data_IF_629043516328
#
_entry.id   IF_629043516328
#
_cell.length_a   1.000
_cell.length_b   1.000
_cell.length_c   1.000
_cell.angle_alpha   90.00
_cell.angle_beta   90.00
_cell.angle_gamma   90.00
#
_symmetry.space_group_name_H-M   'P 1'
#
loop_
_entity.id
_entity.type
_entity.pdbx_description
1 polymer ?
#
# COMPACT_ATOMS: atom_id res chain seq x y z
N UNK A 1 10.56 17.54 8.21
CA UNK A 1 9.78 16.63 7.67
C UNK A 1 9.72 14.91 7.55
N UNK A 2 8.66 14.38 7.30
CA UNK A 2 8.56 13.35 7.90
C UNK A 2 8.95 13.25 5.96
N UNK A 3 9.49 12.08 5.91
CA UNK A 3 10.02 11.37 4.25
C UNK A 3 8.84 11.07 3.70
N UNK A 4 8.52 11.69 2.60
CA UNK A 4 7.12 10.79 1.88
C UNK A 4 6.51 9.60 1.43
N UNK A 5 7.52 8.64 1.64
CA UNK A 5 7.24 7.42 1.88
C UNK A 5 6.60 7.12 2.96
N UNK A 6 6.65 7.66 4.24
CA UNK A 6 5.88 7.39 5.23
C UNK A 6 4.63 8.25 5.11
N UNK A 7 4.73 9.31 4.20
CA UNK A 7 2.97 9.68 4.10
C UNK A 7 2.02 8.52 3.35
N UNK A 8 2.59 8.23 1.93
CA UNK A 8 2.17 7.26 1.30
C UNK A 8 1.74 6.27 1.92
N UNK A 9 2.28 5.60 2.75
CA UNK A 9 1.98 4.18 4.17
C UNK A 9 1.13 4.71 4.61
N UNK A 10 0.92 5.82 5.65
CA UNK A 10 0.22 6.27 6.45
C UNK A 10 -1.41 6.56 5.70
N UNK A 11 -1.70 6.86 4.37
CA UNK A 11 -2.78 7.06 3.57
C UNK A 11 -3.13 5.95 3.47
N UNK A 12 -2.23 4.69 2.86
CA UNK A 12 -2.71 3.40 2.79
C UNK A 12 -3.68 2.79 4.47
N UNK A 13 -2.47 3.13 5.16
CA UNK A 13 -3.01 2.39 6.58
C UNK A 13 -4.53 2.98 6.77
N UNK A 14 -4.58 4.50 6.39
CA UNK A 14 -6.24 4.79 7.02
C UNK A 14 -6.99 4.51 6.02
N UNK A 15 -6.97 4.25 4.50
CA UNK A 15 -7.54 3.75 3.65
C UNK A 15 -8.19 2.50 3.84
N UNK A 16 -7.36 1.27 4.98
CA UNK A 16 -7.57 0.17 4.94
C UNK A 16 -8.31 -0.04 6.12
N UNK A 17 -8.15 0.95 7.31
CA UNK A 17 -8.93 1.42 8.29
C UNK A 17 -10.65 1.72 7.34
N UNK A 18 -10.39 2.47 6.43
CA UNK A 18 -11.90 3.57 6.45
C UNK A 18 -12.64 2.50 5.11
N UNK A 19 -11.79 1.79 4.50
CA UNK A 19 -12.97 1.02 3.12
C UNK A 19 -13.42 -0.10 3.86
N UNK A 20 -13.56 -0.74 5.17
CA UNK A 20 -14.46 -1.87 5.65
C UNK A 20 -16.32 -0.85 5.65
N UNK A 21 -16.13 0.74 5.74
CA UNK A 21 -17.57 0.89 5.68
C UNK A 21 -17.91 1.71 4.23
N UNK A 22 -16.81 1.15 3.00
CA UNK A 22 -17.55 1.47 1.79
C UNK A 22 -17.87 0.92 0.53
N UNK A 23 -19.39 1.31 -0.19
CA UNK A 23 -19.21 0.27 -0.77
C UNK A 23 -18.33 -0.43 -2.11
N UNK A 24 -18.03 -0.78 -2.40
CA UNK A 24 -17.10 -1.06 -3.95
C UNK A 24 -16.83 -0.08 -5.14
N UNK A 25 -16.09 -0.24 -6.01
CA UNK A 25 -15.93 -0.03 -7.25
C UNK A 25 -15.57 2.08 -6.87
N UNK A 26 -16.52 2.73 -7.29
CA UNK A 26 -16.25 4.10 -7.38
C UNK A 26 -16.29 4.66 -5.82
N UNK A 27 -17.31 4.40 -5.00
CA UNK A 27 -17.13 4.89 -3.19
C UNK A 27 -15.39 4.48 -3.40
N UNK A 28 -14.63 3.35 -3.23
CA UNK A 28 -13.40 3.42 -3.37
C UNK A 28 -12.56 4.21 -3.42
N UNK A 29 -12.52 4.48 -5.02
CA UNK A 29 -12.17 5.41 -5.58
C UNK A 29 -11.91 7.06 -5.05
N UNK A 30 -13.87 7.29 -4.39
CA UNK A 30 -13.82 8.36 -3.92
C UNK A 30 -12.84 8.77 -2.78
N UNK A 31 -12.72 7.59 -1.50
CA UNK A 31 -12.45 7.46 -0.29
C UNK A 31 -10.87 7.86 -0.52
N UNK A 32 -9.89 7.15 -1.94
CA UNK A 32 -8.76 7.59 -1.76
C UNK A 32 -8.75 8.76 -2.26
N UNK A 33 -9.36 9.38 -3.07
CA UNK A 33 -8.94 11.01 -3.23
C UNK A 33 -9.18 11.81 -2.05
N UNK A 34 -10.47 11.55 -1.23
CA UNK A 34 -10.37 12.10 0.42
C UNK A 34 -9.35 12.08 0.76
N UNK A 35 -8.97 11.22 1.17
CA UNK A 35 -7.16 10.94 1.76
C UNK A 35 -6.48 11.29 1.20
N UNK A 36 -6.24 11.14 0.22
CA UNK A 36 -5.41 12.20 -0.89
C UNK A 36 -5.59 13.57 -0.51
N UNK A 37 -6.47 13.90 -0.74
CA UNK A 37 -6.33 15.82 -0.19
C UNK A 37 -6.53 16.07 1.38
N UNK A 38 -7.06 15.69 1.79
CA UNK A 38 -7.15 15.96 3.60
C UNK A 38 -5.41 15.93 4.10
N UNK A 39 -4.82 14.43 3.44
CA UNK A 39 -3.66 14.04 4.67
C UNK A 39 -2.58 14.87 3.61
N UNK A 40 -2.91 15.60 2.61
CA UNK A 40 -1.80 16.36 1.95
C UNK A 40 -1.35 17.66 2.80
N UNK A 41 -2.68 17.91 3.75
CA UNK A 41 -1.96 18.76 4.43
C UNK A 41 -0.92 18.78 5.55
N UNK A 42 -0.02 17.03 6.06
CA UNK A 42 1.26 16.73 6.51
C UNK A 42 0.99 17.05 7.92
N UNK A 43 -0.24 17.05 8.46
CA UNK A 43 -0.46 17.13 10.15
C UNK A 43 -0.83 15.25 10.67
N UNK A 44 0.08 14.48 10.58
CA UNK A 44 -0.22 13.49 11.35
C UNK A 44 0.35 13.36 12.72
N UNK A 45 -0.80 13.00 14.01
CA UNK A 45 -0.27 13.30 15.15
C UNK A 45 1.24 12.06 15.64
N UNK A 46 1.76 12.43 16.35
CA UNK A 46 2.99 11.67 16.97
C UNK A 46 3.03 10.44 17.46
N UNK A 47 1.65 10.26 17.76
CA UNK A 47 1.17 8.68 17.81
C UNK A 47 0.83 7.63 16.62
N UNK A 48 0.28 8.49 15.18
CA UNK A 48 -0.28 8.23 13.91
C UNK A 48 1.41 7.72 13.28
N UNK A 49 2.58 8.70 13.68
CA UNK A 49 3.92 8.91 13.36
C UNK A 49 4.36 7.52 13.55
N UNK A 50 4.54 7.54 14.51
CA UNK A 50 4.98 6.06 15.59
C UNK A 50 4.34 5.04 15.01
N UNK A 51 3.48 4.47 15.04
CA UNK A 51 2.52 3.25 14.26
C UNK A 51 3.38 2.69 12.63
N UNK A 52 3.22 4.48 12.03
CA UNK A 52 3.97 4.27 10.37
C UNK A 52 5.22 3.80 10.52
N UNK A 53 5.61 4.01 11.22
CA UNK A 53 6.75 3.49 11.95
C UNK A 53 7.20 2.45 11.80
N UNK A 54 6.60 1.94 12.53
CA UNK A 54 6.54 0.52 13.16
C UNK A 54 6.67 -0.39 12.08
N UNK A 55 4.92 -0.39 11.60
CA UNK A 55 4.74 -1.31 10.41
C UNK A 55 5.90 -1.02 9.36
N UNK A 56 6.16 0.17 9.06
CA UNK A 56 7.62 0.06 7.70
C UNK A 56 8.53 -0.66 8.51
N UNK A 57 8.95 -0.51 9.75
CA UNK A 57 9.84 -1.53 10.10
C UNK A 57 9.75 -3.04 10.66
N UNK A 58 8.37 -2.92 10.45
CA UNK A 58 8.04 -4.90 10.70
C UNK A 58 7.84 -5.39 9.26
N UNK A 59 7.23 -4.50 8.23
CA UNK A 59 7.60 -4.92 6.25
C UNK A 59 8.87 -4.91 5.93
N UNK A 60 10.27 -4.20 6.66
CA UNK A 60 11.46 -4.09 6.17
C UNK A 60 11.92 -5.41 6.87
N UNK A 61 11.80 -6.33 7.78
CA UNK A 61 12.10 -7.73 8.25
C UNK A 61 11.42 -8.59 7.71
N UNK A 62 10.64 -8.30 6.64
CA UNK A 62 10.19 -9.79 5.64
C UNK A 62 11.34 -10.13 4.96
N UNK A 63 12.13 -11.64 5.23
CA UNK A 63 13.03 -11.96 3.99
C UNK A 63 12.48 -13.04 3.71
N UNK A 64 13.44 -13.56 2.64
CA UNK A 64 12.63 -14.40 1.46
C UNK A 64 12.76 -15.75 2.09
N UNK A 65 13.16 -15.96 3.12
CA UNK A 65 12.26 -17.40 4.26
C UNK A 65 11.18 -17.23 4.39
N UNK A 66 10.74 -15.84 4.50
CA UNK A 66 9.65 -15.76 5.16
C UNK A 66 8.69 -15.56 4.17
N UNK A 67 8.86 -16.14 2.76
CA UNK A 67 7.86 -16.36 1.71
C UNK A 67 7.11 -17.48 1.66
N UNK A 68 5.80 -16.92 1.72
CA UNK A 68 5.05 -15.88 1.34
C UNK A 68 4.59 -14.89 1.97
N UNK A 69 4.82 -13.92 1.92
CA UNK A 69 4.55 -12.67 3.12
C UNK A 69 2.39 -12.67 3.48
N UNK A 70 1.68 -12.04 4.16
CA UNK A 70 0.45 -11.91 4.21
C UNK A 70 0.17 -11.17 3.44
N UNK A 71 -0.75 -11.89 2.30
CA UNK A 71 -1.57 -10.74 1.57
C UNK A 71 -2.05 -9.30 1.90
N UNK A 72 -2.56 -9.18 3.57
CA UNK A 72 -2.91 -8.16 3.63
C UNK A 72 -1.34 -6.80 3.45
N UNK A 73 -0.18 -7.40 3.83
CA UNK A 73 0.97 -6.67 3.58
C UNK A 73 1.26 -6.43 2.28
N UNK A 74 1.16 -7.39 0.58
CA UNK A 74 1.09 -6.85 -0.39
C UNK A 74 -0.15 -6.01 -0.60
N UNK A 75 -1.29 -6.05 -0.02
CA UNK A 75 -2.35 -5.20 -0.51
C UNK A 75 -2.17 -3.34 -0.07
N UNK A 76 -1.78 -3.77 1.63
CA UNK A 76 -1.02 -2.33 2.11
C UNK A 76 0.17 -1.33 0.99
N UNK A 77 0.70 -2.37 0.42
CA UNK A 77 1.94 -1.81 -0.24
C UNK A 77 1.52 -1.36 -1.76
N UNK A 78 0.74 -2.43 -1.88
CA UNK A 78 0.26 -2.03 -3.51
C UNK A 78 -0.90 -0.52 -3.32
N UNK A 79 -1.66 -0.26 -2.13
CA UNK A 79 -2.22 0.94 -1.63
C UNK A 79 -1.38 2.14 -1.59
N UNK A 80 -0.50 1.78 -0.98
CA UNK A 80 1.04 2.89 -0.31
C UNK A 80 0.97 3.15 -2.04
N UNK A 81 1.38 2.76 -2.87
CA UNK A 81 1.94 2.83 -4.94
C UNK A 81 1.07 3.35 -5.21
N UNK A 82 -0.34 3.50 -5.08
CA UNK A 82 -1.23 4.23 -5.65
C UNK A 82 -1.88 5.04 -5.19
N UNK A 83 -1.30 5.73 -3.63
CA UNK A 83 -0.81 7.04 -3.44
C UNK A 83 -0.05 7.76 -3.76
N UNK A 84 0.84 7.55 -3.53
CA UNK A 84 2.40 7.61 -4.26
C UNK A 84 2.47 8.38 -5.89
N UNK A 85 1.83 7.76 -6.66
CA UNK A 85 1.74 7.94 -7.96
C UNK A 85 0.13 8.35 -8.43
N UNK A 86 -0.63 8.99 -6.92
CA UNK A 86 -2.02 9.94 -7.36
C UNK A 86 -3.06 8.77 -8.40
N UNK A 87 -2.89 7.69 -7.85
CA UNK A 87 -3.46 6.47 -8.85
C UNK A 87 -5.00 6.37 -8.12
N UNK A 88 -6.53 6.23 -8.80
CA UNK A 88 -7.06 5.83 -7.55
C UNK A 88 -7.54 4.43 -7.74
N UNK A 89 -6.86 3.43 -8.21
CA UNK A 89 -6.58 2.00 -8.20
C UNK A 89 -6.05 1.62 -8.20
N UNK A 90 -5.77 -0.21 -7.52
CA UNK A 90 -4.52 -0.83 -7.48
C UNK A 90 -4.05 -1.57 -8.81
N UNK A 91 -5.05 -0.99 -10.30
CA UNK A 91 -4.64 -1.81 -11.23
C UNK A 91 -3.31 -0.91 -11.67
N UNK A 92 -3.90 0.41 -11.74
CA UNK A 92 -2.49 1.50 -12.07
C UNK A 92 -1.42 1.15 -11.41
N UNK A 93 -1.29 1.22 -9.91
CA UNK A 93 -0.73 0.95 -8.83
C UNK A 93 0.80 -0.71 -9.34
N UNK A 94 -0.31 -1.43 -9.61
CA UNK A 94 0.52 -2.63 -10.10
C UNK A 94 1.09 -2.75 -11.72
N UNK A 95 0.50 -1.60 -12.56
CA UNK A 95 1.26 -1.23 -13.99
C UNK A 95 2.50 -0.31 -13.74
N UNK A 96 2.37 0.66 -12.52
CA UNK A 96 3.87 1.31 -12.22
C UNK A 96 4.92 0.84 -11.98
N UNK A 97 4.73 -0.70 -11.47
CA UNK A 97 5.92 -1.57 -11.19
C UNK A 97 6.16 -2.47 -11.73
N UNK A 98 5.41 -2.27 -12.86
CA UNK A 98 5.48 -3.62 -14.53
C UNK A 98 4.84 -4.94 -13.96
N UNK A 99 3.89 -4.77 -13.37
CA UNK A 99 3.28 -6.09 -13.16
C UNK A 99 1.51 -5.99 -13.81
N UNK A 100 1.08 -7.25 -14.47
CA UNK A 100 0.20 -7.27 -15.43
C UNK A 100 -1.05 -6.98 -13.98
N UNK A 101 -2.15 -6.17 -14.38
CA UNK A 101 -3.29 -5.58 -13.12
C UNK A 101 -4.00 -6.85 -13.26
N UNK A 102 -4.09 -7.50 -13.91
CA UNK A 102 -4.74 -9.33 -13.65
C UNK A 102 -4.47 -9.66 -12.97
N UNK A 103 -2.83 -10.16 -12.92
CA UNK A 103 -1.95 -10.89 -12.52
C UNK A 103 -1.95 -10.21 -10.35
N UNK A 104 -1.74 -8.99 -10.70
CA UNK A 104 -1.50 -8.03 -9.27
C UNK A 104 -2.98 -8.59 -8.42
N UNK A 105 -4.27 -8.96 -9.16
CA UNK A 105 -5.22 -9.07 -8.35
C UNK A 105 -5.52 -10.77 -7.96
N UNK A 106 -5.14 -11.31 -9.02
CA UNK A 106 -4.87 -12.97 -8.80
C UNK A 106 -4.44 -13.62 -7.34
N UNK A 107 -2.95 -12.11 -7.57
CA UNK A 107 -1.99 -12.33 -6.29
C UNK A 107 -2.43 -11.45 -5.06
N UNK A 108 -3.71 -10.86 -4.91
CA UNK A 108 -4.44 -10.21 -3.76
C UNK A 108 -5.53 -11.31 -3.61
N UNK A 109 -6.05 -12.46 -4.01
CA UNK A 109 -7.29 -13.25 -4.43
C UNK A 109 -6.48 -14.86 -3.62
N UNK A 110 -6.91 -15.63 -5.12
CA UNK A 110 -6.63 -17.03 -4.76
C UNK A 110 -5.27 -17.34 -5.25
N UNK A 111 -4.08 -16.90 -5.57
CA UNK A 111 -2.78 -17.04 -5.79
C UNK A 111 -1.75 -16.20 -4.52
N UNK A 112 -2.16 -15.92 -3.94
CA UNK A 112 -1.72 -15.46 -2.35
C UNK A 112 -0.60 -15.94 -2.13
N UNK A 113 -0.13 -17.22 -2.05
CA UNK A 113 1.10 -18.05 -2.19
C UNK A 113 1.88 -17.81 -3.53
N UNK A 114 1.60 -17.25 -4.42
CA UNK A 114 2.58 -17.09 -5.88
C UNK A 114 2.89 -15.46 -5.24
N UNK A 115 3.03 -14.87 -4.35
CA UNK A 115 3.56 -13.94 -4.21
C UNK A 115 5.30 -14.36 -3.73
N UNK A 116 6.59 -14.53 -4.76
CA UNK A 116 7.73 -14.99 -4.65
C UNK A 116 8.32 -13.48 -4.40
N UNK A 117 9.86 -13.81 -3.76
CA UNK A 117 11.02 -12.92 -3.05
C UNK A 117 10.81 -11.51 -4.03
N UNK A 118 10.79 -11.81 -5.74
CA UNK A 118 11.15 -11.16 -6.85
C UNK A 118 9.92 -9.97 -6.79
N UNK A 119 8.39 -10.19 -6.86
CA UNK A 119 7.41 -9.74 -6.64
C UNK A 119 7.45 -8.75 -5.24
N UNK A 120 7.91 -9.19 -4.15
CA UNK A 120 7.70 -8.69 -2.73
C UNK A 120 8.59 -7.50 -2.77
N UNK A 121 9.67 -7.94 -3.51
CA UNK A 121 11.19 -7.00 -3.05
C UNK A 121 10.69 -5.75 -3.74
N UNK A 122 10.23 -5.93 -5.15
CA UNK A 122 9.94 -5.03 -6.36
C UNK A 122 8.74 -3.97 -5.36
N UNK A 123 7.94 -4.51 -5.03
CA UNK A 123 7.04 -3.83 -4.27
C UNK A 123 7.09 -3.10 -2.91
N UNK A 124 7.72 -3.93 -2.07
CA UNK A 124 8.64 -3.46 -0.91
C UNK A 124 9.57 -1.98 -1.12
N UNK A 125 10.15 -1.84 -2.06
CA UNK A 125 11.09 -1.15 -2.66
C UNK A 125 10.10 -0.07 -3.48
N UNK A 126 9.18 -0.09 -4.31
CA UNK A 126 8.35 0.74 -4.62
C UNK A 126 7.55 1.67 -3.76
N UNK A 127 7.40 1.20 -2.83
CA UNK A 127 6.16 1.64 -1.77
C UNK A 127 7.19 2.02 -0.64
N UNK A 128 7.89 2.25 -0.30
CA UNK A 128 8.53 1.87 1.01
C UNK A 128 10.20 3.34 0.86
N UNK A 129 10.76 2.61 -0.53
CA UNK A 129 11.75 3.57 -0.50
C UNK A 129 11.79 5.20 -1.36
N UNK A 130 12.12 6.30 -1.27
CA UNK A 130 12.20 7.63 -1.71
C UNK A 130 12.75 7.38 -3.24
#
# INVERSE_FOLDING_TARGET
MTPITLTNLHMALRFRAERASCAPGAALAALRTTIATEDNDGRLSAARHQLVAQEAARILRIHIDDMPPATDDVALLVDAIAFRIGATTRADAWRSIGINPNRGRDLLARNAQAVDWPIWFTLRTAALQD
#
